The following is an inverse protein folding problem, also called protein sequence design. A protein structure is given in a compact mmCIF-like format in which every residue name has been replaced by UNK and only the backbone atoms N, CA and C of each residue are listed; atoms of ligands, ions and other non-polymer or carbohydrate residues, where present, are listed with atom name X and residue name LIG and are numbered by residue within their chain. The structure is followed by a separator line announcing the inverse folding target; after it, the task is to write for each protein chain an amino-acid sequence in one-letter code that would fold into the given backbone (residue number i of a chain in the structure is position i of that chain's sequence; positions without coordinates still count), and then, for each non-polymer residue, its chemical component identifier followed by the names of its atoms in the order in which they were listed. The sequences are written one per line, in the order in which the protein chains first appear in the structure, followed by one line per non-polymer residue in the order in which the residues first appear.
data_IF_186446958254
#
_entry.id   IF_186446958254
#
_cell.length_a   1.000
_cell.length_b   1.000
_cell.length_c   1.000
_cell.angle_alpha   90.00
_cell.angle_beta   90.00
_cell.angle_gamma   90.00
#
_symmetry.space_group_name_H-M   'P 1'
#
loop_
_entity.id
_entity.type
_entity.pdbx_description
1 polymer ?
#
# COMPACT_ATOMS: atom_id res chain seq x y z
N UNK A 1 -19.55 31.75 -7.88
CA UNK A 1 -20.33 30.97 -7.22
C UNK A 1 -20.92 29.32 -7.67
N UNK A 2 -20.22 28.36 -7.75
CA UNK A 2 -20.84 27.22 -7.92
C UNK A 2 -19.93 26.44 -7.15
N UNK A 3 -20.21 25.91 -6.20
CA UNK A 3 -18.96 24.67 -5.13
C UNK A 3 -20.40 23.90 -5.31
N UNK A 4 -20.23 23.26 -5.49
CA UNK A 4 -20.89 21.92 -5.48
C UNK A 4 -21.09 20.28 -6.19
N UNK A 5 -20.54 19.40 -5.42
CA UNK A 5 -20.45 17.49 -5.61
C UNK A 5 -19.25 17.44 -6.86
N UNK A 6 -17.74 17.04 -6.00
CA UNK A 6 -17.14 16.35 -5.67
C UNK A 6 -17.27 15.28 -4.92
N UNK A 7 -17.79 15.55 -3.82
CA UNK A 7 -17.74 14.55 -2.46
C UNK A 7 -18.31 12.96 -2.68
N UNK A 8 -19.76 13.27 -3.50
CA UNK A 8 -20.27 12.24 -3.72
C UNK A 8 -20.33 10.81 -4.77
N UNK A 9 -19.17 11.03 -5.72
CA UNK A 9 -18.76 10.13 -6.74
C UNK A 9 -18.37 8.90 -6.19
N UNK A 10 -17.45 9.40 -4.80
CA UNK A 10 -16.16 8.53 -5.10
C UNK A 10 -16.91 6.84 -3.84
N UNK A 11 -17.87 7.42 -3.07
CA UNK A 11 -18.47 6.37 -2.13
C UNK A 11 -19.26 5.33 -2.65
N UNK A 12 -19.52 5.57 -4.24
CA UNK A 12 -19.95 5.04 -5.10
C UNK A 12 -19.54 4.00 -5.93
N UNK A 13 -17.96 4.54 -6.21
CA UNK A 13 -17.52 3.55 -7.06
C UNK A 13 -17.32 2.19 -6.61
N UNK A 14 -16.95 1.90 -5.33
CA UNK A 14 -16.93 0.68 -4.74
C UNK A 14 -18.27 -0.37 -5.29
N UNK A 15 -19.47 0.40 -5.05
CA UNK A 15 -20.27 -0.35 -5.33
C UNK A 15 -20.73 -0.43 -7.26
N UNK A 16 -19.96 0.54 -7.71
CA UNK A 16 -20.22 0.49 -9.41
C UNK A 16 -18.75 -0.54 -9.81
N UNK A 17 -17.96 -0.74 -9.38
CA UNK A 17 -17.03 -1.59 -9.63
C UNK A 17 -18.48 -2.57 -10.49
N UNK A 18 -18.02 -2.94 -11.61
CA UNK A 18 -19.12 -3.68 -12.85
C UNK A 18 -19.19 -4.70 -12.48
N UNK A 19 -20.48 -6.03 -12.54
CA UNK A 19 -20.73 -7.09 -11.59
C UNK A 19 -19.75 -7.81 -12.57
N UNK A 20 -18.79 -8.09 -12.14
CA UNK A 20 -17.96 -9.32 -13.09
C UNK A 20 -18.59 -9.93 -13.32
N UNK A 21 -18.20 -11.23 -14.20
CA UNK A 21 -18.88 -12.38 -14.35
C UNK A 21 -18.72 -13.41 -13.40
N UNK A 22 -19.51 -13.88 -12.02
CA UNK A 22 -19.17 -14.71 -11.38
C UNK A 22 -18.08 -16.03 -11.69
N UNK A 23 -16.93 -16.36 -10.97
CA UNK A 23 -16.48 -17.41 -11.50
C UNK A 23 -17.42 -18.89 -11.19
N UNK A 24 -17.13 -19.76 -11.67
CA UNK A 24 -18.26 -20.96 -11.91
C UNK A 24 -18.37 -21.68 -10.92
N UNK A 25 -17.37 -21.27 -9.55
CA UNK A 25 -17.67 -21.30 -7.97
C UNK A 25 -17.08 -20.51 -7.35
N UNK A 26 -18.00 -20.47 -6.12
CA UNK A 26 -17.38 -19.41 -5.21
C UNK A 26 -16.16 -19.94 -4.87
N UNK A 27 -14.77 -18.85 -4.82
CA UNK A 27 -13.59 -19.58 -3.85
C UNK A 27 -14.38 -19.24 -2.47
N UNK A 28 -13.39 -20.50 -1.91
CA UNK A 28 -13.87 -20.73 -0.14
C UNK A 28 -12.21 -19.64 0.09
N UNK A 29 -11.91 -18.97 1.43
CA UNK A 29 -11.27 -18.01 2.09
C UNK A 29 -9.82 -18.82 1.73
N UNK A 30 -8.99 -17.59 1.20
CA UNK A 30 -7.25 -18.08 1.13
C UNK A 30 -7.51 -17.99 -0.55
N UNK A 31 -8.88 -18.01 -1.49
CA UNK A 31 -8.07 -18.57 -2.86
C UNK A 31 -8.99 -17.65 -3.78
N UNK A 32 -9.08 -16.01 -2.92
CA UNK A 32 -9.29 -14.63 -3.44
C UNK A 32 -8.01 -14.45 -4.27
N UNK A 33 -7.70 -13.51 -5.28
CA UNK A 33 -6.67 -12.94 -5.89
C UNK A 33 -6.71 -11.43 -5.04
N UNK A 34 -7.60 -10.76 -4.88
CA UNK A 34 -7.87 -9.50 -4.42
C UNK A 34 -9.45 -9.44 -3.14
N UNK A 35 -9.00 -8.99 -1.96
CA UNK A 35 -10.29 -9.06 -1.23
C UNK A 35 -10.31 -7.60 -1.29
N UNK A 36 -11.72 -6.95 -1.16
CA UNK A 36 -12.14 -5.75 -1.09
C UNK A 36 -12.87 -5.77 0.33
N UNK A 37 -12.90 -4.89 1.53
CA UNK A 37 -13.60 -5.02 2.39
C UNK A 37 -13.90 -3.13 2.99
N UNK A 38 -15.59 -2.91 2.90
CA UNK A 38 -15.81 -1.55 3.64
C UNK A 38 -16.97 -1.57 4.70
N UNK A 39 -17.36 -0.52 4.95
CA UNK A 39 -17.98 -0.18 6.33
C UNK A 39 -18.03 -0.59 7.60
N UNK A 40 -16.53 0.03 8.00
CA UNK A 40 -15.86 -0.52 9.07
C UNK A 40 -15.00 0.10 9.52
N UNK A 41 -14.52 0.15 10.81
CA UNK A 41 -13.57 0.58 11.13
C UNK A 41 -12.27 -0.10 10.72
N UNK A 42 -11.06 0.44 10.70
CA UNK A 42 -9.57 0.60 10.37
C UNK A 42 -9.27 -1.00 10.52
N UNK A 43 -9.35 -1.88 11.85
CA UNK A 43 -9.36 -2.67 12.60
C UNK A 43 -9.91 -4.01 11.91
N UNK A 44 -11.22 -3.76 12.01
CA UNK A 44 -12.48 -5.03 11.56
C UNK A 44 -12.58 -5.00 10.27
N UNK A 45 -12.32 -4.15 9.17
CA UNK A 45 -12.18 -4.01 7.86
C UNK A 45 -10.55 -4.92 7.31
N UNK A 46 -9.78 -5.13 8.19
CA UNK A 46 -8.32 -5.79 8.25
C UNK A 46 -8.70 -7.16 8.88
N UNK A 47 -9.16 -7.41 9.60
CA UNK A 47 -9.56 -8.70 10.25
C UNK A 47 -10.23 -9.39 9.16
N UNK A 48 -11.68 -9.22 8.78
CA UNK A 48 -12.18 -9.39 7.60
C UNK A 48 -11.60 -9.48 6.33
N UNK A 49 -10.68 -8.51 6.23
CA UNK A 49 -10.04 -9.10 4.64
C UNK A 49 -9.00 -10.10 4.74
N UNK A 50 -8.40 -10.43 5.77
CA UNK A 50 -7.26 -11.13 6.00
C UNK A 50 -7.89 -12.13 6.33
N UNK A 51 -9.28 -12.53 6.90
CA UNK A 51 -10.31 -13.98 6.95
C UNK A 51 -10.31 -14.30 5.48
N UNK A 52 -10.89 -14.02 5.40
CA UNK A 52 -11.22 -13.92 3.55
C UNK A 52 -9.63 -14.17 2.37
N UNK A 53 -8.58 -13.58 2.90
CA UNK A 53 -7.05 -13.77 2.22
C UNK A 53 -6.82 -15.23 2.92
N UNK A 54 -7.32 -15.74 3.58
CA UNK A 54 -6.58 -17.41 4.39
C UNK A 54 -5.97 -16.95 5.68
N UNK A 55 -6.09 -15.49 6.00
CA UNK A 55 -5.27 -15.44 7.46
C UNK A 55 -3.84 -15.14 7.39
N UNK A 56 -2.96 -14.82 8.17
CA UNK A 56 -1.69 -14.19 8.20
C UNK A 56 -0.84 -15.34 8.33
N UNK A 57 -1.19 -16.61 8.96
CA UNK A 57 -0.31 -17.78 8.83
C UNK A 57 -0.21 -18.18 7.07
N UNK A 58 -1.11 -18.07 6.27
CA UNK A 58 -0.31 -18.11 5.06
C UNK A 58 0.58 -17.24 4.28
N UNK A 59 1.27 -16.54 4.50
CA UNK A 59 2.31 -15.25 4.55
C UNK A 59 3.51 -15.71 5.50
N UNK A 60 3.12 -15.92 6.66
CA UNK A 60 4.52 -15.80 7.78
C UNK A 60 4.52 -17.79 7.97
N UNK A 61 5.95 -18.13 8.21
CA UNK A 61 5.79 -19.52 8.92
C UNK A 61 6.68 -18.70 10.37
N UNK A 62 6.52 -19.60 11.12
CA UNK A 62 7.01 -20.01 12.57
C UNK A 62 8.38 -19.77 12.28
N UNK A 63 9.00 -18.58 13.08
CA UNK A 63 10.44 -17.89 13.08
C UNK A 63 11.15 -17.00 12.13
N UNK A 64 9.79 -16.67 11.47
CA UNK A 64 10.36 -15.91 10.56
C UNK A 64 10.50 -14.69 10.73
N UNK A 65 11.39 -13.62 10.23
CA UNK A 65 11.43 -12.03 10.45
C UNK A 65 10.54 -11.66 9.59
N UNK A 66 9.73 -10.50 9.77
CA UNK A 66 8.82 -9.56 8.67
C UNK A 66 9.06 -8.29 9.16
N UNK A 67 9.25 -7.80 7.68
CA UNK A 67 9.57 -6.34 7.33
C UNK A 67 8.23 -5.30 7.19
N UNK A 68 7.73 -4.63 7.77
CA UNK A 68 6.33 -3.79 7.06
C UNK A 68 6.81 -2.53 6.25
N UNK A 69 6.55 -2.62 5.28
CA UNK A 69 6.53 -0.82 4.59
C UNK A 69 5.61 -0.06 4.52
N UNK A 70 5.11 0.93 5.43
CA UNK A 70 4.11 1.72 5.62
C UNK A 70 4.43 3.11 5.08
N UNK A 71 3.24 3.93 4.64
CA UNK A 71 3.58 4.74 4.74
C UNK A 71 3.87 5.74 5.84
N UNK A 72 5.10 6.44 5.84
CA UNK A 72 4.74 6.61 7.10
C UNK A 72 5.88 8.51 6.39
N UNK A 73 5.60 8.94 5.47
CA UNK A 73 7.09 9.63 5.00
C UNK A 73 6.46 11.32 5.60
N UNK A 74 5.25 11.74 5.97
CA UNK A 74 5.06 12.99 6.64
C UNK A 74 4.89 13.07 7.74
N UNK A 75 5.59 14.48 7.65
CA UNK A 75 5.26 15.17 9.73
C UNK A 75 3.64 15.63 9.78
N UNK A 76 2.88 14.58 9.69
CA UNK A 76 1.49 15.23 10.18
C UNK A 76 0.37 14.45 10.78
N UNK A 77 -0.37 14.41 11.75
CA UNK A 77 -0.93 14.00 12.76
C UNK A 77 -1.75 12.69 11.72
N UNK A 78 -2.45 11.61 12.09
CA UNK A 78 -3.64 10.39 12.04
C UNK A 78 -4.36 11.07 10.57
N UNK A 79 -5.32 12.25 11.76
CA UNK A 79 -6.48 12.89 10.70
C UNK A 79 -6.51 13.23 9.33
N UNK A 80 -5.25 13.51 9.17
CA UNK A 80 -4.42 14.37 7.89
C UNK A 80 -4.12 13.15 6.90
N UNK A 81 -4.58 11.71 7.53
CA UNK A 81 -4.58 10.39 6.32
C UNK A 81 -3.73 10.79 4.98
N UNK A 82 -2.00 11.54 5.37
CA UNK A 82 -1.02 11.23 4.33
C UNK A 82 -0.21 10.39 4.79
N UNK A 83 -0.41 9.28 5.97
CA UNK A 83 0.37 7.84 6.26
C UNK A 83 -0.55 7.22 6.65
N UNK A 84 0.29 5.84 6.77
CA UNK A 84 -0.86 4.64 6.78
C UNK A 84 -1.44 4.63 8.38
N UNK A 85 -2.66 4.78 8.55
CA UNK A 85 -3.43 4.41 9.72
C UNK A 85 -2.89 3.57 11.47
N UNK A 86 -2.57 4.03 12.40
CA UNK A 86 -2.05 4.27 13.69
C UNK A 86 -2.76 2.75 13.85
N UNK A 87 -3.72 2.48 14.33
CA UNK A 87 -5.13 1.25 14.55
C UNK A 87 -4.73 -0.02 13.87
N UNK A 88 -4.87 0.36 12.46
CA UNK A 88 -4.41 -0.95 10.93
C UNK A 88 -2.90 -1.15 11.18
N UNK A 89 -1.90 -0.52 11.35
CA UNK A 89 -1.10 -0.27 11.40
C UNK A 89 -0.29 -1.85 12.86
N UNK A 90 -1.08 -1.22 13.95
CA UNK A 90 -0.72 -2.01 15.41
C UNK A 90 -1.38 -3.24 15.08
N UNK A 91 -2.74 -3.25 14.56
CA UNK A 91 -3.27 -4.81 14.06
C UNK A 91 -2.40 -5.82 13.16
N UNK A 92 -1.80 -5.03 12.37
CA UNK A 92 -1.06 -5.80 11.19
C UNK A 92 0.26 -6.11 12.34
N UNK A 93 0.65 -5.46 13.23
CA UNK A 93 2.31 -5.85 13.76
C UNK A 93 1.57 -7.07 15.01
N UNK A 94 0.86 -6.86 15.35
CA UNK A 94 -0.12 -8.56 16.48
C UNK A 94 0.04 -9.29 15.40
N UNK A 95 -1.02 -9.50 14.46
CA UNK A 95 -1.45 -10.64 13.58
C UNK A 95 -0.06 -11.13 13.11
N UNK A 96 1.15 -10.78 12.99
CA UNK A 96 2.41 -10.74 12.22
C UNK A 96 2.57 -12.04 13.56
N UNK A 97 2.63 -11.21 14.85
CA UNK A 97 3.42 -12.34 15.91
C UNK A 97 2.91 -13.21 16.40
N UNK A 98 1.08 -12.99 16.18
CA UNK A 98 0.39 -14.53 16.43
C UNK A 98 0.35 -15.26 15.59
N UNK A 99 1.08 -15.03 14.27
CA UNK A 99 1.11 -16.11 12.30
C UNK A 99 2.46 -16.94 13.16
N UNK A 100 3.25 -15.83 13.89
CA UNK A 100 4.71 -17.14 14.63
C UNK A 100 5.66 -16.19 13.86
N UNK A 101 5.41 -15.20 13.73
CA UNK A 101 7.25 -14.24 12.97
C UNK A 101 8.15 -14.53 14.76
N UNK A 102 9.32 -14.12 14.50
CA UNK A 102 10.18 -14.13 15.37
C UNK A 102 10.50 -12.52 15.56
N UNK A 103 10.27 -11.67 14.97
CA UNK A 103 10.70 -10.12 14.66
C UNK A 103 9.68 -9.52 13.96
N UNK A 104 9.33 -8.72 13.93
CA UNK A 104 8.68 -7.71 13.39
C UNK A 104 8.95 -5.98 13.19
N UNK A 105 9.59 -5.56 11.85
CA UNK A 105 10.08 -4.68 12.06
C UNK A 105 9.31 -3.46 11.02
N UNK A 106 8.93 -2.38 10.76
CA UNK A 106 8.89 -1.47 10.10
C UNK A 106 9.32 -0.42 9.77
N UNK A 107 9.83 0.51 8.83
CA UNK A 107 10.65 1.51 7.76
C UNK A 107 9.90 2.04 7.11
N UNK A 108 9.96 3.49 6.88
CA UNK A 108 10.16 4.70 5.60
C UNK A 108 11.00 5.46 5.85
N UNK A 109 11.76 5.23 4.42
CA UNK A 109 12.31 6.56 4.30
C UNK A 109 11.66 7.78 3.86
N UNK A 110 11.90 8.41 4.99
CA UNK A 110 10.48 9.51 5.02
C UNK A 110 10.96 11.08 4.40
N UNK A 111 9.72 11.62 4.12
CA UNK A 111 10.18 12.65 3.34
C UNK A 111 9.89 14.22 3.91
N UNK A 112 9.64 13.81 4.94
CA UNK A 112 10.30 15.15 5.90
C UNK A 112 11.12 14.32 7.09
N UNK A 113 11.41 15.07 8.13
CA UNK A 113 12.33 14.84 9.53
C UNK A 113 11.73 13.44 9.83
N UNK A 114 12.00 12.35 10.00
CA UNK A 114 12.21 11.08 10.30
C UNK A 114 11.43 11.00 10.98
N UNK A 115 12.09 11.37 12.75
CA UNK A 115 11.35 10.95 13.94
C UNK A 115 10.33 11.66 13.92
N UNK A 116 10.28 12.99 13.78
CA UNK A 116 8.59 13.74 13.23
C UNK A 116 8.00 12.64 12.53
N UNK A 117 7.95 12.55 11.29
CA UNK A 117 7.32 11.77 10.56
C UNK A 117 6.61 10.53 11.63
N UNK A 118 7.66 9.59 11.89
CA UNK A 118 7.50 8.51 12.69
C UNK A 118 6.46 9.03 13.68
N UNK A 119 6.69 9.63 14.59
CA UNK A 119 5.90 10.19 16.12
C UNK A 119 4.84 10.78 15.46
N UNK A 120 4.71 12.32 14.96
CA UNK A 120 3.61 12.42 14.64
C UNK A 120 2.63 11.87 14.08
N UNK A 121 2.80 10.70 12.96
CA UNK A 121 1.99 10.06 12.20
C UNK A 121 1.19 9.05 12.99
N UNK A 122 1.98 8.73 14.38
CA UNK A 122 1.17 7.54 15.17
C UNK A 122 1.94 6.07 14.85
N UNK A 123 2.71 5.94 13.52
CA UNK A 123 2.71 5.07 13.18
C UNK A 123 4.20 4.05 13.85
N UNK A 124 4.92 4.92 14.33
CA UNK A 124 5.82 3.88 15.58
C UNK A 124 5.48 4.21 16.62
N UNK A 125 4.20 4.70 17.26
CA UNK A 125 3.78 4.48 18.21
C UNK A 125 3.10 3.28 18.23
N UNK A 126 2.16 2.59 16.92
CA UNK A 126 1.21 2.13 16.50
C UNK A 126 2.68 0.87 16.40
N UNK A 127 3.57 0.31 15.84
CA UNK A 127 4.64 -0.72 15.48
C UNK A 127 4.97 -1.09 16.81
N UNK A 128 5.38 -0.30 17.88
CA UNK A 128 5.25 -0.66 19.24
C UNK A 128 4.61 -1.21 20.29
N UNK A 129 3.70 -0.59 20.19
CA UNK A 129 2.42 -1.05 20.65
C UNK A 129 2.03 -2.42 20.49
N UNK A 130 2.24 -3.06 18.94
CA UNK A 130 1.92 -4.08 18.50
C UNK A 130 2.81 -4.97 18.94
N UNK A 131 4.18 -4.75 19.63
CA UNK A 131 5.47 -5.43 19.57
C UNK A 131 6.49 -5.59 18.78
N UNK A 132 6.56 -4.76 17.57
CA UNK A 132 7.46 -4.24 16.75
C UNK A 132 8.47 -3.35 16.42
N UNK A 133 9.37 -3.19 15.82
CA UNK A 133 10.28 -2.13 16.44
C UNK A 133 10.24 -1.27 14.90
N UNK A 134 10.07 -0.37 15.18
CA UNK A 134 10.55 1.11 14.28
C UNK A 134 11.94 1.53 13.98
N UNK A 135 12.27 1.09 12.89
CA UNK A 135 13.45 1.34 12.74
C UNK A 135 13.82 2.91 11.82
N UNK A 136 15.21 3.29 12.04
CA UNK A 136 15.78 4.23 11.28
C UNK A 136 15.74 4.11 9.46
N UNK A 137 15.68 4.75 8.69
CA UNK A 137 15.82 4.99 7.44
C UNK A 137 16.92 6.40 7.04
N UNK A 138 17.23 6.67 7.53
CA UNK A 138 17.57 8.19 7.28
C UNK A 138 19.04 8.46 6.86
N UNK A 139 19.46 7.45 6.55
CA UNK A 139 21.01 7.69 6.43
C UNK A 139 21.86 6.75 5.85
N UNK A 140 22.31 6.75 4.35
CA UNK A 140 22.77 6.08 3.42
C UNK A 140 23.20 4.94 3.79
N UNK A 141 24.30 4.77 4.71
CA UNK A 141 24.79 3.58 5.27
C UNK A 141 23.63 2.08 5.30
N UNK A 142 22.73 2.67 5.81
CA UNK A 142 21.41 1.50 6.02
C UNK A 142 21.02 0.96 4.70
N UNK A 143 21.34 1.30 3.55
CA UNK A 143 21.45 0.88 2.11
C UNK A 143 22.50 0.17 1.35
N UNK A 144 22.20 -0.69 0.63
CA UNK A 144 22.73 -1.42 -0.12
C UNK A 144 22.60 -1.37 -1.61
N UNK A 145 24.06 -0.74 -2.55
CA UNK A 145 23.35 -1.38 -4.15
C UNK A 145 22.98 -2.42 -4.88
N UNK A 146 22.07 -2.50 -5.88
CA UNK A 146 21.58 -3.66 -5.83
C UNK A 146 21.15 -3.17 -7.56
N UNK A 147 21.81 -4.32 -8.05
CA UNK A 147 21.27 -4.56 -10.42
C UNK A 147 19.74 -4.85 -10.35
N UNK A 148 19.00 -4.02 -10.98
CA UNK A 148 17.44 -4.30 -11.58
C UNK A 148 17.22 -5.13 -12.89
N UNK A 149 17.65 -6.16 -12.62
CA UNK A 149 17.41 -7.00 -13.88
C UNK A 149 16.49 -6.59 -15.25
N UNK A 150 16.42 -6.31 -16.24
CA UNK A 150 15.43 -6.25 -17.14
C UNK A 150 14.71 -4.22 -16.63
N UNK A 151 15.43 -4.03 -16.23
CA UNK A 151 14.64 -2.60 -16.31
C UNK A 151 15.23 -1.63 -16.96
N UNK A 152 14.38 -0.77 -17.31
CA UNK A 152 14.31 0.54 -18.56
C UNK A 152 15.18 1.38 -17.99
N UNK A 153 14.82 2.22 -16.98
CA UNK A 153 15.55 3.55 -16.48
C UNK A 153 16.43 3.08 -15.21
N UNK A 154 15.78 2.37 -13.71
CA UNK A 154 16.46 1.97 -12.84
C UNK A 154 17.07 0.80 -12.72
N UNK A 155 18.07 0.77 -13.74
CA UNK A 155 18.52 -0.08 -13.52
C UNK A 155 19.99 -0.43 -12.08
N UNK A 156 19.78 0.58 -11.36
CA UNK A 156 20.02 0.01 -10.06
C UNK A 156 19.56 0.72 -8.55
N UNK A 157 19.78 0.59 -7.80
CA UNK A 157 19.11 1.10 -6.80
C UNK A 157 19.60 0.88 -5.58
N UNK A 158 20.14 1.63 -4.39
CA UNK A 158 20.11 1.59 -2.85
C UNK A 158 19.06 1.52 -2.49
N UNK A 159 19.09 0.12 -1.76
CA UNK A 159 17.79 -1.06 -1.05
C UNK A 159 18.57 -0.99 0.13
N UNK A 160 17.15 -0.60 1.23
CA UNK A 160 17.74 -0.69 2.62
C UNK A 160 17.81 -2.47 2.78
N UNK A 161 18.76 -2.33 3.48
CA UNK A 161 19.39 -3.53 3.93
C UNK A 161 18.32 -4.91 4.62
N UNK A 162 17.66 -3.98 5.76
CA UNK A 162 16.99 -4.95 6.05
C UNK A 162 15.48 -5.30 5.94
N UNK A 163 15.68 -4.65 4.26
CA UNK A 163 14.31 -5.26 3.20
C UNK A 163 15.02 -6.60 2.81
N UNK A 164 16.25 -6.44 2.58
CA UNK A 164 17.11 -8.07 1.88
C UNK A 164 17.14 -8.64 2.44
N UNK A 165 17.00 -8.69 3.76
CA UNK A 165 17.78 -9.59 5.17
C UNK A 165 15.93 -10.70 5.97
N UNK A 166 15.09 -10.10 5.05
CA UNK A 166 13.94 -10.39 5.76
C UNK A 166 13.42 -11.12 5.46
N UNK A 167 12.86 -12.24 5.90
CA UNK A 167 12.14 -13.27 5.03
C UNK A 167 10.58 -13.14 4.22
N UNK A 168 9.90 -12.15 5.20
CA UNK A 168 8.54 -12.03 4.65
C UNK A 168 8.63 -10.13 4.51
N UNK A 169 7.88 -9.76 3.54
CA UNK A 169 8.11 -8.37 3.00
C UNK A 169 6.39 -8.25 2.76
N UNK A 170 5.38 -6.90 3.86
CA UNK A 170 4.42 -6.54 3.67
C UNK A 170 4.48 -5.04 3.64
N UNK A 171 3.36 -4.85 2.49
CA UNK A 171 3.22 -3.07 1.96
C UNK A 171 2.31 -2.71 2.56
N UNK A 172 2.32 -1.43 3.13
CA UNK A 172 1.29 -0.83 3.94
C UNK A 172 0.39 0.40 3.39
N UNK A 173 0.77 0.73 2.09
CA UNK A 173 0.20 1.84 1.26
C UNK A 173 -1.36 2.52 2.02
N UNK A 174 -0.99 3.89 1.72
CA UNK A 174 -2.37 4.68 2.03
C UNK A 174 -2.86 4.74 0.44
N UNK A 175 -4.03 4.75 0.24
CA UNK A 175 -4.81 5.48 -1.11
C UNK A 175 -4.98 6.55 -1.38
N UNK A 176 -4.03 7.41 -1.88
CA UNK A 176 -4.21 8.95 -1.85
C UNK A 176 -3.97 9.29 -2.97
N UNK A 177 -4.45 10.32 -3.56
CA UNK A 177 -4.36 11.23 -4.70
C UNK A 177 -3.19 12.11 -4.52
N UNK A 178 -1.69 11.92 -5.99
CA UNK A 178 -0.76 12.22 -5.93
C UNK A 178 -0.45 13.31 -7.31
N UNK A 179 0.06 14.32 -6.50
CA UNK A 179 0.14 15.65 -8.03
C UNK A 179 1.10 14.96 -9.13
N UNK A 180 2.22 14.24 -8.86
CA UNK A 180 2.83 13.96 -10.00
C UNK A 180 2.70 12.11 -10.56
N UNK A 181 2.14 11.73 -10.07
CA UNK A 181 1.72 10.49 -10.30
C UNK A 181 0.01 10.12 -10.73
N UNK A 182 -0.48 11.02 -10.26
CA UNK A 182 -2.35 10.77 -10.01
C UNK A 182 -2.66 10.14 -8.36
N UNK A 183 -1.90 8.99 -8.73
CA UNK A 183 -2.28 8.19 -7.24
C UNK A 183 -0.82 8.00 -6.86
N UNK A 184 -0.91 7.52 -5.26
CA UNK A 184 -0.13 7.14 -4.40
C UNK A 184 -1.22 5.84 -4.06
N UNK A 185 -0.41 4.34 -4.58
CA UNK A 185 -0.90 3.24 -3.79
C UNK A 185 0.32 2.39 -3.72
N UNK A 186 0.50 1.00 -3.39
CA UNK A 186 1.51 -0.21 -3.51
C UNK A 186 2.91 -0.50 -4.06
N UNK A 187 2.42 0.69 -5.35
CA UNK A 187 3.92 0.29 -6.62
C UNK A 187 4.71 1.51 -5.69
N UNK A 188 3.89 3.08 -6.21
CA UNK A 188 4.54 4.05 -5.36
C UNK A 188 5.19 4.41 -4.14
N UNK A 189 4.27 4.02 -3.33
CA UNK A 189 5.21 3.38 -1.55
C UNK A 189 6.10 2.83 -1.33
N UNK A 190 6.67 1.95 -2.79
CA UNK A 190 8.24 1.25 -2.89
C UNK A 190 9.64 2.05 -2.99
N UNK A 191 8.84 3.27 -3.18
CA UNK A 191 10.01 4.35 -3.26
C UNK A 191 10.67 4.82 -1.68
N UNK A 192 9.79 4.85 -0.85
CA UNK A 192 10.24 4.77 0.78
C UNK A 192 11.36 3.36 1.23
N UNK A 193 11.37 2.63 0.02
CA UNK A 193 12.40 1.78 0.15
C UNK A 193 13.90 2.03 -0.30
N UNK A 194 13.97 3.06 -1.24
CA UNK A 194 15.40 3.14 -1.76
C UNK A 194 15.71 4.64 -1.43
N UNK A 195 17.22 4.40 -1.66
CA UNK A 195 18.04 6.19 -0.85
C UNK A 195 17.49 6.70 -1.77
N UNK A 196 17.60 7.06 -2.96
CA UNK A 196 18.34 7.84 -4.21
C UNK A 196 16.55 7.91 -4.63
N UNK A 197 15.62 9.13 -3.92
CA UNK A 197 14.33 8.45 -5.04
C UNK A 197 14.20 10.22 -6.16
N UNK A 198 15.51 11.00 -5.25
CA UNK A 198 15.27 12.06 -6.87
C UNK A 198 15.62 11.39 -7.92
N UNK A 199 16.59 10.96 -8.03
CA UNK A 199 16.78 9.83 -9.24
C UNK A 199 15.62 9.56 -10.03
N UNK A 200 14.32 8.39 -9.24
CA UNK A 200 13.58 8.27 -10.04
C UNK A 200 12.56 9.58 -10.80
N UNK A 201 12.19 11.05 -9.40
CA UNK A 201 11.87 11.73 -10.60
C UNK A 201 12.41 12.50 -11.45
N UNK A 202 14.05 12.48 -11.61
CA UNK A 202 14.82 13.21 -12.69
C UNK A 202 14.90 12.51 -13.85
N UNK A 203 14.06 10.92 -13.58
CA UNK A 203 14.89 9.83 -14.68
C UNK A 203 13.41 9.15 -15.44
N UNK A 204 12.64 9.53 -15.71
CA UNK A 204 10.82 8.86 -15.70
C UNK A 204 10.78 8.18 -15.17
N UNK A 205 9.92 8.74 -13.85
CA UNK A 205 9.03 8.41 -12.59
C UNK A 205 8.21 7.30 -12.46
N UNK A 206 7.67 7.37 -13.99
CA UNK A 206 6.51 6.46 -13.79
C UNK A 206 7.33 5.17 -14.54
N UNK A 207 8.31 4.73 -15.31
CA UNK A 207 9.28 3.98 -15.21
C UNK A 207 9.63 3.55 -14.32
N UNK A 208 10.68 4.16 -13.46
CA UNK A 208 11.01 3.97 -12.42
C UNK A 208 10.70 2.89 -11.10
N UNK A 209 9.11 3.38 -11.23
CA UNK A 209 8.20 2.71 -10.26
C UNK A 209 8.15 1.45 -10.98
N UNK A 210 7.52 1.38 -12.10
CA UNK A 210 7.64 -0.05 -12.31
C UNK A 210 8.73 -0.83 -12.85
N UNK A 211 9.73 -0.37 -13.04
CA UNK A 211 11.14 -0.69 -13.02
C UNK A 211 11.69 -1.63 -11.63
N UNK A 212 10.78 -0.83 -10.87
CA UNK A 212 11.60 -1.30 -9.06
C UNK A 212 10.87 -2.38 -8.75
N UNK A 213 9.78 -2.67 -9.43
CA UNK A 213 8.90 -4.03 -8.98
C UNK A 213 9.22 -5.24 -9.60
N UNK A 214 10.68 -4.92 -10.36
CA UNK A 214 11.28 -6.16 -11.54
C UNK A 214 11.95 -7.00 -9.88
N UNK A 215 12.41 -5.95 -9.20
CA UNK A 215 13.60 -6.50 -7.71
C UNK A 215 12.97 -7.48 -7.02
N UNK A 216 12.10 -6.98 -6.30
CA UNK A 216 11.55 -7.15 -5.29
C UNK A 216 9.92 -6.87 -4.56
N UNK A 217 8.87 -7.33 -5.53
CA UNK A 217 7.95 -7.17 -4.54
C UNK A 217 7.43 -7.84 -3.38
N UNK A 218 6.85 -7.24 -3.18
CA UNK A 218 5.77 -7.37 -0.95
C UNK A 218 5.63 -9.01 -1.54
N UNK A 219 5.13 -10.09 -0.52
CA UNK A 219 4.06 -10.84 -0.81
C UNK A 219 2.79 -10.72 -0.31
N UNK A 220 2.48 -9.90 -0.02
CA UNK A 220 0.95 -8.93 0.31
C UNK A 220 1.30 -7.59 0.53
N UNK A 221 0.25 -6.98 -0.32
CA UNK A 221 -0.28 -5.28 0.22
C UNK A 221 -1.43 -5.39 0.95
N UNK A 222 -1.19 -4.51 1.93
CA UNK A 222 -2.40 -4.18 2.65
C UNK A 222 -2.83 -2.80 2.21
N UNK A 223 -3.46 -2.67 1.29
CA UNK A 223 -3.99 -0.80 1.25
C UNK A 223 -4.89 -0.09 2.39
N UNK A 224 -4.79 1.04 2.90
CA UNK A 224 -5.45 1.76 3.92
C UNK A 224 -5.74 2.55 3.08
N UNK A 225 -7.32 2.50 2.79
CA UNK A 225 -8.52 3.25 2.04
C UNK A 225 -9.83 3.64 2.92
N UNK A 226 -9.25 3.79 4.31
CA UNK A 226 -10.47 4.25 5.61
C UNK A 226 -10.54 5.74 5.20
N UNK A 227 -9.72 6.34 5.44
CA UNK A 227 -9.55 7.88 4.87
C UNK A 227 -8.78 7.99 3.95
N UNK A 228 -9.20 8.67 2.70
CA UNK A 228 -8.68 9.13 1.93
C UNK A 228 -8.26 10.37 1.19
N UNK A 229 -6.88 10.67 0.66
CA UNK A 229 -6.77 12.15 0.27
C UNK A 229 -7.09 12.13 -0.81
N UNK A 230 -8.19 12.38 -1.67
CA UNK A 230 -9.13 12.87 -2.67
C UNK A 230 -8.41 13.90 -3.56
N UNK A 231 -7.56 14.63 -3.01
CA UNK A 231 -6.84 15.94 -3.42
C UNK A 231 -5.53 16.43 -3.06
N UNK A 232 -4.84 17.30 -3.86
CA UNK A 232 -3.77 18.15 -2.92
C UNK A 232 -2.77 17.10 -2.13
N UNK A 233 -3.28 15.78 -2.93
CA UNK A 233 -1.40 15.16 -2.29
C UNK A 233 -0.28 15.08 -3.18
N UNK A 234 0.34 14.41 -2.44
CA UNK A 234 0.27 13.41 -1.32
C UNK A 234 0.16 13.98 0.03
N UNK A 235 0.64 15.29 0.53
CA UNK A 235 0.55 15.51 2.00
C UNK A 235 -1.12 16.02 2.22
N UNK A 236 -1.38 16.78 1.30
CA UNK A 236 -3.05 17.27 1.63
C UNK A 236 -2.32 18.94 2.14
N UNK A 237 -3.68 19.59 2.60
CA UNK A 237 -3.41 20.82 2.52
C UNK A 237 -4.26 20.87 3.97
N UNK A 238 -5.63 20.03 3.76
CA UNK A 238 -6.55 20.15 4.83
C UNK A 238 -7.65 19.39 5.21
N UNK A 239 -8.50 18.85 6.13
CA UNK A 239 -9.33 18.03 6.45
C UNK A 239 -10.24 17.65 4.87
N UNK A 240 -10.26 19.08 4.20
CA UNK A 240 -11.11 19.28 3.04
C UNK A 240 -10.99 18.30 1.57
N UNK A 241 -9.60 17.94 2.26
CA UNK A 241 -9.02 17.34 0.97
C UNK A 241 -9.08 16.01 0.83
N UNK A 242 -10.21 15.21 2.21
CA UNK A 242 -10.14 13.74 2.50
C UNK A 242 -11.92 13.29 2.02
N UNK A 243 -12.24 12.27 1.88
CA UNK A 243 -13.13 11.45 2.15
C UNK A 243 -13.42 10.59 2.81
N UNK A 244 -14.12 10.23 3.66
CA UNK A 244 -14.41 8.62 4.77
C UNK A 244 -14.45 7.99 3.27
N UNK A 245 -13.96 6.71 3.40
CA UNK A 245 -14.45 5.74 2.16
C UNK A 245 -14.29 4.45 3.05
N UNK A 246 -14.11 4.55 4.30
CA UNK A 246 -14.27 3.21 5.33
C UNK A 246 -13.72 1.80 4.88
N UNK A 247 -13.00 1.55 3.83
CA UNK A 247 -12.58 0.63 2.78
C UNK A 247 -10.81 0.00 3.20
N UNK A 248 -10.72 -0.83 2.65
CA UNK A 248 -9.36 -1.97 2.75
C UNK A 248 -9.56 -2.91 1.55
N UNK A 249 -8.44 -2.60 0.77
CA UNK A 249 -8.41 -4.24 0.02
C UNK A 249 -6.73 -4.23 0.25
N UNK A 250 -6.72 -5.56 0.01
CA UNK A 250 -5.94 -6.52 0.43
C UNK A 250 -5.44 -7.50 -1.05
N UNK A 251 -4.13 -7.44 -1.72
CA UNK A 251 -3.84 -8.79 -2.58
C UNK A 251 -2.50 -9.10 -2.52
N UNK A 252 -1.37 -10.15 -3.19
CA UNK A 252 -0.33 -10.48 -3.12
C UNK A 252 -0.25 -9.94 -4.34
N UNK A 253 -0.50 -9.44 -5.51
CA UNK A 253 -0.57 -8.32 -6.58
C UNK A 253 -0.31 -7.28 -6.66
N UNK A 254 0.63 -6.55 -6.73
CA UNK A 254 0.51 -5.06 -6.27
C UNK A 254 0.12 -4.14 -7.21
N UNK A 255 0.18 -4.94 -8.46
CA UNK A 255 -0.57 -3.85 -9.55
C UNK A 255 -2.25 -4.58 -9.54
N UNK A 256 -2.32 -5.66 -9.32
CA UNK A 256 -4.05 -5.32 -9.35
C UNK A 256 -4.25 -5.09 -7.66
N UNK A 257 -3.99 -4.47 -6.57
CA UNK A 257 -4.14 -3.64 -5.64
C UNK A 257 -4.29 -2.16 -6.19
N UNK A 258 -3.63 -1.61 -6.87
CA UNK A 258 -2.95 -0.40 -7.51
C UNK A 258 -4.78 -0.61 -8.49
N UNK A 259 -4.72 -1.20 -9.35
CA UNK A 259 -5.64 -0.99 -10.36
C UNK A 259 -7.23 -0.81 -9.69
N UNK A 260 -7.16 -1.65 -8.58
CA UNK A 260 -8.52 -1.23 -7.94
C UNK A 260 -8.83 -0.28 -7.10
N UNK A 261 -7.16 0.35 -6.58
CA UNK A 261 -7.39 1.63 -5.94
C UNK A 261 -7.74 2.51 -6.88
N UNK A 262 -7.59 2.49 -7.81
CA UNK A 262 -7.24 3.72 -8.86
C UNK A 262 -8.79 3.83 -9.12
N UNK A 263 -9.57 2.68 -9.40
CA UNK A 263 -10.72 2.89 -9.31
C UNK A 263 -12.07 3.32 -8.82
N UNK A 264 -11.56 3.25 -7.17
CA UNK A 264 -12.24 3.65 -6.00
C UNK A 264 -11.48 5.37 -6.00
N UNK A 265 -10.60 5.77 -6.51
CA UNK A 265 -10.28 6.98 -6.96
C UNK A 265 -10.80 7.98 -8.37
N UNK A 266 -11.92 6.99 -8.92
CA UNK A 266 -12.38 7.47 -10.43
C UNK A 266 -11.28 7.54 -11.72
N UNK A 267 -10.18 6.86 -11.78
CA UNK A 267 -9.55 6.51 -12.70
C UNK A 267 -9.55 5.32 -12.78
N UNK A 268 -9.27 5.49 -14.22
CA UNK A 268 -8.98 4.20 -15.29
C UNK A 268 -7.71 3.46 -14.65
N UNK A 269 -7.67 2.56 -14.64
CA UNK A 269 -6.25 2.05 -14.47
C UNK A 269 -5.16 1.67 -15.59
N UNK A 270 -5.84 1.97 -16.84
CA UNK A 270 -4.60 2.01 -17.67
C UNK A 270 -4.69 3.23 -17.93
N UNK A 271 -5.25 4.38 -17.51
CA UNK A 271 -4.94 5.86 -17.77
C UNK A 271 -3.63 6.53 -16.98
N UNK A 272 -3.26 5.23 -15.81
CA UNK A 272 -2.57 5.49 -14.99
C UNK A 272 -1.26 5.51 -15.25
N UNK A 273 -0.48 6.14 -15.45
CA UNK A 273 0.98 5.43 -16.61
C UNK A 273 1.61 4.83 -15.83
N UNK A 274 2.19 4.26 -14.87
CA UNK A 274 3.11 3.60 -14.37
C UNK A 274 2.03 2.46 -13.94
N UNK A 275 0.58 2.19 -13.73
CA UNK A 275 0.47 0.79 -13.88
C UNK A 275 0.47 0.34 -15.21
N UNK A 276 0.34 1.34 -16.10
CA UNK A 276 0.06 1.00 -17.80
C UNK A 276 1.24 0.06 -18.06
N UNK A 277 2.55 1.05 -17.57
CA UNK A 277 3.94 0.59 -17.44
C UNK A 277 4.32 -1.03 -17.19
N UNK A 278 3.42 -0.96 -15.81
CA UNK A 278 3.90 -2.47 -15.46
C UNK A 278 2.79 -3.72 -15.94
N UNK A 279 1.75 -3.11 -16.35
CA UNK A 279 1.36 -4.18 -17.32
C UNK A 279 2.09 -4.77 -18.21
N UNK A 280 2.53 -3.71 -19.12
CA UNK A 280 3.14 -4.02 -20.08
C UNK A 280 4.78 -4.82 -20.06
N UNK A 281 5.18 -4.78 -19.00
CA UNK A 281 6.13 -5.71 -18.17
C UNK A 281 5.51 -7.01 -17.18
N UNK A 282 4.67 -7.38 -17.21
CA UNK A 282 4.40 -8.40 -16.93
C UNK A 282 4.47 -8.55 -15.48
N UNK A 283 4.15 -7.21 -14.58
CA UNK A 283 4.29 -7.24 -13.23
C UNK A 283 3.36 -7.76 -12.19
N UNK A 284 2.01 -7.60 -12.95
CA UNK A 284 0.41 -7.94 -12.54
C UNK A 284 -0.28 -8.01 -13.66
N UNK A 285 -1.43 -8.21 -12.75
CA UNK A 285 -2.69 -8.36 -13.73
C UNK A 285 -3.41 -6.41 -13.53
N UNK A 286 -3.45 -6.06 -14.41
CA UNK A 286 -4.18 -4.47 -14.41
C UNK A 286 -5.59 -4.94 -14.92
N UNK A 287 -6.12 -5.88 -15.39
CA UNK A 287 -7.40 -6.15 -15.44
C UNK A 287 -7.97 -7.13 -14.71
N UNK A 288 -9.09 -6.48 -13.72
CA UNK A 288 -9.42 -7.03 -12.46
C UNK A 288 -10.76 -7.93 -13.39
N UNK A 289 -11.09 -8.38 -14.22
CA UNK A 289 -11.88 -8.90 -14.63
C UNK A 289 -11.77 -10.15 -14.76
N UNK A 290 -10.43 -10.42 -15.12
CA UNK A 290 -9.39 -11.47 -14.95
C UNK A 290 -9.17 -12.37 -13.20
N UNK A 291 -9.49 -11.63 -12.37
CA UNK A 291 -9.43 -12.20 -10.94
C UNK A 291 -10.37 -12.53 -10.26
N UNK A 292 -9.84 -13.19 -9.21
CA UNK A 292 -10.89 -14.12 -8.35
C UNK A 292 -11.30 -12.87 -7.41
N UNK A 293 -12.04 -11.83 -7.60
CA UNK A 293 -12.18 -10.54 -6.21
C UNK A 293 -13.30 -11.14 -5.43
N UNK A 294 -13.41 -11.41 -3.72
CA UNK A 294 -14.13 -11.14 -2.79
C UNK A 294 -14.29 -9.86 -2.34
N UNK A 295 -16.09 -9.61 -2.44
CA UNK A 295 -16.11 -7.92 -1.85
C UNK A 295 -16.72 -8.35 -0.35
N UNK A 296 -16.86 -7.68 0.13
CA UNK A 296 -17.28 -7.47 1.75
C UNK A 296 -17.43 -6.62 2.09
N UNK A 297 -19.15 -6.08 2.49
CA UNK A 297 -19.75 -4.78 3.24
C UNK A 297 -19.28 -5.49 4.62
N UNK A 298 -19.04 -4.95 5.75
CA UNK A 298 -19.42 -5.29 6.91
C UNK A 298 -20.89 -4.41 7.47
N UNK A 299 -21.50 -5.11 8.34
CA UNK A 299 -22.90 -4.41 8.98
C UNK A 299 -22.67 -2.97 9.37
#
# INVERSE_FOLDING_TARGET
MIYSAAGGLYATTLGKLPAFASPSSPAGPGNYDLVAVRRGDPVSLYKRAMEEMGGMERYIKSGQTVILKPNASWDVPPERAANTNPDLMKAIVEDCFKAGARQVFAFDHTCDQWEKSYDNSGVANAVRAGGGQMLPANVERYYKEVDIPGAKRLTKAKVYERLMDSDVYINIPVLKHHASTTITIAMKNLMGVVWDRRFWHRNDLHQCIADFCLYKKPDLNIVDAYLVMTQNGPRGRSEADLTRMQSLLVSSDILAVDAAGALMLGHQPEDITHLRIAAEMGIGQIDLEQLNIKRVALD
#
